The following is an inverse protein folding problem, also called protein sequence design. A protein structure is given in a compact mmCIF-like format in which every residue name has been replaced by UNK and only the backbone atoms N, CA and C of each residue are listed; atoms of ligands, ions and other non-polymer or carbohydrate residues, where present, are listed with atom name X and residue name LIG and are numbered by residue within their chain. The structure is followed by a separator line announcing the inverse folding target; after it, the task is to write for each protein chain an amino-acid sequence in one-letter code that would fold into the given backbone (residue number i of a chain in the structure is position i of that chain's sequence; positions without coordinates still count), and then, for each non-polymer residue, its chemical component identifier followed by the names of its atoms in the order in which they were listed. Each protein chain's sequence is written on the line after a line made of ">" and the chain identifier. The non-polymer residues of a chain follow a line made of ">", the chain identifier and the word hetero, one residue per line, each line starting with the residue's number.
data_IF_802780916853
#
_entry.id   IF_802780916853
#
_cell.length_a   1.000
_cell.length_b   1.000
_cell.length_c   1.000
_cell.angle_alpha   90.00
_cell.angle_beta   90.00
_cell.angle_gamma   90.00
#
_symmetry.space_group_name_H-M   'P 1'
#
loop_
_entity.id
_entity.type
_entity.pdbx_description
1 polymer ?
#
# COMPACT_ATOMS: atom_id res chain seq x y z
N UNK A 1 -15.21 -22.28 13.07
CA UNK A 1 -14.48 -23.16 12.27
C UNK A 1 -13.64 -22.25 11.02
N UNK A 2 -12.81 -21.55 11.57
CA UNK A 2 -12.33 -19.77 10.31
C UNK A 2 -10.75 -20.55 10.35
N UNK A 3 -10.94 -21.20 9.36
CA UNK A 3 -9.94 -21.50 8.37
C UNK A 3 -10.20 -21.32 6.87
N UNK A 4 -9.69 -20.72 6.17
CA UNK A 4 -9.09 -20.74 4.79
C UNK A 4 -9.43 -19.39 3.95
N UNK A 5 -9.68 -18.18 4.59
CA UNK A 5 -9.27 -16.95 3.45
C UNK A 5 -8.14 -16.44 3.65
N UNK A 6 -7.55 -16.39 4.92
CA UNK A 6 -5.99 -15.81 4.49
C UNK A 6 -4.95 -17.40 4.30
N UNK A 7 -5.18 -18.00 3.44
CA UNK A 7 -4.34 -19.02 2.02
C UNK A 7 -4.49 -18.29 0.84
N UNK A 8 -5.34 -17.77 0.76
CA UNK A 8 -5.81 -17.21 -0.38
C UNK A 8 -4.99 -15.82 -0.89
N UNK A 9 -4.90 -15.20 -0.37
CA UNK A 9 -3.86 -13.93 -0.50
C UNK A 9 -2.36 -14.06 -0.76
N UNK A 10 -1.94 -15.34 -0.33
CA UNK A 10 -0.47 -15.76 0.39
C UNK A 10 0.43 -15.71 -0.79
N UNK A 11 -0.38 -15.92 -2.23
CA UNK A 11 -0.33 -16.16 -3.61
C UNK A 11 -0.63 -15.95 -4.87
N UNK A 12 -1.55 -14.89 -4.37
CA UNK A 12 -2.60 -13.95 -5.35
C UNK A 12 -2.00 -13.16 -6.58
N UNK A 13 -1.55 -13.94 -7.62
CA UNK A 13 -1.22 -13.35 -8.59
C UNK A 13 -1.79 -11.35 -9.25
N UNK A 14 -2.57 -11.61 -8.16
CA UNK A 14 -3.65 -9.96 -8.10
C UNK A 14 -3.17 -9.10 -7.05
N UNK A 15 -2.04 -9.62 -5.77
CA UNK A 15 -1.62 -8.86 -4.78
C UNK A 15 -1.30 -7.44 -5.26
N UNK A 16 -0.20 -7.54 -6.24
CA UNK A 16 0.46 -6.16 -6.30
C UNK A 16 -0.78 -5.26 -6.87
N UNK A 17 -1.80 -5.99 -7.75
CA UNK A 17 -2.30 -5.08 -8.52
C UNK A 17 -3.48 -4.39 -7.47
N UNK A 18 -4.14 -4.92 -6.33
CA UNK A 18 -5.00 -4.90 -5.26
C UNK A 18 -4.49 -3.55 -4.60
N UNK A 19 -2.73 -3.79 -4.15
CA UNK A 19 -2.22 -2.68 -3.79
C UNK A 19 -1.92 -1.48 -4.61
N UNK A 20 -1.83 -1.28 -5.64
CA UNK A 20 -1.72 -0.07 -6.34
C UNK A 20 -3.08 0.35 -6.65
N UNK A 21 -3.75 -0.50 -6.64
CA UNK A 21 -5.07 0.41 -7.00
C UNK A 21 -5.48 1.10 -5.71
N UNK A 22 -5.74 0.06 -4.50
CA UNK A 22 -5.59 0.84 -3.19
C UNK A 22 -4.85 2.14 -2.88
N UNK A 23 -3.30 1.90 -3.00
CA UNK A 23 -2.82 3.57 -2.98
C UNK A 23 -3.37 3.97 -4.26
N UNK A 24 -3.38 4.39 -5.34
CA UNK A 24 -4.37 5.10 -5.96
C UNK A 24 -5.51 5.93 -5.68
N UNK A 25 -6.56 5.22 -4.80
CA UNK A 25 -7.50 5.90 -3.91
C UNK A 25 -7.14 5.65 -2.61
N UNK A 26 -5.76 6.36 -2.15
CA UNK A 26 -5.66 6.03 -0.85
C UNK A 26 -6.74 7.00 0.42
N UNK A 27 -7.16 8.21 -0.41
CA UNK A 27 -7.58 8.96 0.34
C UNK A 27 -9.26 8.35 0.28
N UNK A 28 -10.11 7.92 -0.65
CA UNK A 28 -11.43 7.09 -0.60
C UNK A 28 -11.37 5.99 0.08
N UNK A 29 -11.85 6.83 1.63
CA UNK A 29 -12.05 5.76 2.44
C UNK A 29 -13.43 4.28 2.27
N UNK A 30 -14.76 4.48 1.03
CA UNK A 30 -15.54 4.32 0.68
C UNK A 30 -14.71 3.00 -0.13
N UNK A 31 -14.11 3.36 -1.05
CA UNK A 31 -13.44 2.60 -1.86
C UNK A 31 -12.57 1.84 -1.51
N UNK A 32 -11.93 1.92 -0.27
CA UNK A 32 -10.95 1.26 0.44
C UNK A 32 -11.24 -0.03 0.89
N UNK A 33 -12.99 0.06 1.90
CA UNK A 33 -13.37 -0.50 2.64
C UNK A 33 -14.15 -2.00 1.64
N UNK A 34 -14.36 -1.19 0.53
CA UNK A 34 -14.71 -2.64 -0.77
C UNK A 34 -13.55 -3.34 -1.13
N UNK A 35 -12.00 -3.07 -0.73
CA UNK A 35 -11.09 -3.15 -1.11
C UNK A 35 -10.63 -5.10 -1.21
N UNK A 36 -10.22 -5.65 -1.79
CA UNK A 36 -10.02 -7.20 -0.67
C UNK A 36 -8.76 -7.28 -0.24
N UNK A 37 -8.11 -6.02 -0.20
CA UNK A 37 -7.00 -6.39 0.99
C UNK A 37 -7.75 -5.81 2.56
N UNK A 38 -8.84 -5.43 2.39
CA UNK A 38 -9.68 -5.49 3.70
C UNK A 38 -9.99 -7.03 4.22
N UNK A 39 -9.62 -7.90 3.85
CA UNK A 39 -9.66 -9.65 3.79
C UNK A 39 -8.60 -9.63 4.72
N UNK A 40 -6.92 -8.85 5.17
CA UNK A 40 -6.24 -9.00 5.68
C UNK A 40 -6.27 -9.15 7.47
N UNK A 41 -6.09 -10.41 7.88
CA UNK A 41 -6.13 -10.70 8.95
C UNK A 41 -5.72 -8.82 10.02
N UNK A 42 -4.38 -8.41 9.74
CA UNK A 42 -4.29 -7.22 10.19
C UNK A 42 -5.05 -6.15 10.43
N UNK A 43 -6.05 -6.07 8.79
CA UNK A 43 -6.99 -4.67 8.47
C UNK A 43 -8.07 -5.14 9.17
N UNK A 44 -8.58 -6.54 9.62
CA UNK A 44 -9.64 -6.90 10.19
C UNK A 44 -9.76 -6.73 11.82
N UNK A 45 -8.22 -6.99 12.03
CA UNK A 45 -8.13 -6.58 13.72
C UNK A 45 -8.33 -5.39 13.91
N UNK A 46 -8.44 -4.45 12.91
CA UNK A 46 -7.86 -3.03 13.27
C UNK A 46 -9.31 -2.45 13.42
N UNK A 47 -10.06 -3.35 12.59
CA UNK A 47 -11.54 -2.84 11.92
C UNK A 47 -12.36 -2.94 13.07
N UNK A 48 -12.21 -3.75 13.49
CA UNK A 48 -13.01 -4.91 14.63
C UNK A 48 -13.07 -4.04 15.73
N UNK A 49 -12.18 -3.12 15.96
CA UNK A 49 -12.17 -2.01 17.43
C UNK A 49 -12.61 -1.04 17.08
N UNK A 50 -13.31 -0.30 15.80
CA UNK A 50 -13.48 0.70 15.49
C UNK A 50 -15.06 0.63 15.52
N UNK A 51 -15.58 1.71 15.83
CA UNK A 51 -16.79 2.44 15.80
C UNK A 51 -17.06 3.59 14.46
N UNK A 52 -16.22 3.26 13.78
CA UNK A 52 -16.22 4.56 12.57
C UNK A 52 -17.09 4.29 11.19
N UNK A 53 -18.03 5.17 10.83
CA UNK A 53 -18.35 4.61 9.18
C UNK A 53 -17.03 4.42 8.39
N UNK A 54 -16.75 3.51 7.60
CA UNK A 54 -15.80 2.57 6.66
C UNK A 54 -14.60 2.59 8.03
N UNK A 55 -14.94 1.42 8.82
CA UNK A 55 -13.64 1.23 9.55
C UNK A 55 -12.38 0.11 8.79
N UNK A 56 -13.00 -0.35 8.21
CA UNK A 56 -12.30 -1.09 7.51
C UNK A 56 -11.42 -0.65 6.40
N UNK A 57 -11.75 0.61 5.75
CA UNK A 57 -11.33 1.62 4.62
C UNK A 57 -9.92 2.13 5.70
N UNK A 58 -10.31 2.96 6.81
CA UNK A 58 -9.74 3.21 8.21
C UNK A 58 -8.13 2.42 8.35
N UNK A 59 -8.95 1.15 8.53
CA UNK A 59 -7.49 0.02 9.01
C UNK A 59 -6.86 0.05 7.71
N UNK A 60 -7.52 -0.21 6.75
CA UNK A 60 -6.44 -0.54 5.33
C UNK A 60 -5.98 0.58 5.25
N UNK A 61 -6.05 1.69 5.16
CA UNK A 61 -5.68 3.15 4.94
C UNK A 61 -4.05 3.15 5.86
N UNK A 62 -4.17 3.04 7.37
CA UNK A 62 -3.40 2.72 8.01
C UNK A 62 -2.35 1.98 7.78
N UNK A 63 -2.91 0.90 7.81
CA UNK A 63 -1.91 -0.27 7.35
C UNK A 63 -0.95 -0.05 6.15
N UNK A 64 -1.57 0.20 4.79
CA UNK A 64 -1.04 0.95 3.60
C UNK A 64 0.08 1.81 3.81
N UNK A 65 -0.50 2.99 4.79
CA UNK A 65 0.45 3.86 5.31
C UNK A 65 1.29 3.56 6.03
N UNK A 66 1.26 2.63 6.95
CA UNK A 66 2.49 2.24 7.91
C UNK A 66 3.68 1.40 7.06
N UNK A 67 3.08 0.16 6.53
CA UNK A 67 3.66 -0.14 5.63
C UNK A 67 4.58 0.53 4.26
N UNK A 68 3.84 1.77 4.13
CA UNK A 68 4.76 2.89 2.94
C UNK A 68 5.92 3.32 3.78
N UNK A 69 5.94 3.92 4.53
CA UNK A 69 6.84 4.37 5.78
C UNK A 69 7.65 3.29 5.89
N UNK A 70 7.73 2.26 6.28
CA UNK A 70 8.81 1.01 6.60
C UNK A 70 9.40 0.93 5.60
N UNK A 71 8.95 0.73 4.40
CA UNK A 71 9.56 0.67 3.14
C UNK A 71 10.29 1.86 2.81
N UNK A 72 9.67 3.06 2.90
CA UNK A 72 10.50 4.58 2.43
C UNK A 72 11.96 4.29 3.74
N UNK A 73 11.85 4.29 4.86
CA UNK A 73 12.77 3.94 6.21
C UNK A 73 13.53 2.78 5.89
N UNK A 74 13.82 1.92 5.04
CA UNK A 74 14.85 0.60 4.45
C UNK A 74 14.69 0.94 3.53
N UNK A 75 14.59 2.26 2.55
CA UNK A 75 15.40 2.30 1.31
C UNK A 75 17.02 2.99 2.13
N UNK A 76 18.07 2.74 1.03
CA UNK A 76 19.36 3.59 0.94
C UNK A 76 19.47 5.03 0.61
N UNK A 77 19.73 6.33 1.28
CA UNK A 77 19.95 7.25 0.95
C UNK A 77 20.81 7.57 -0.03
N UNK A 78 20.97 8.18 -0.59
CA UNK A 78 22.01 8.98 -1.63
C UNK A 78 21.90 7.89 -2.65
N UNK A 79 21.03 7.09 -3.02
CA UNK A 79 21.03 6.63 -4.32
C UNK A 79 19.54 7.04 -4.93
N UNK A 80 19.65 7.92 -6.15
CA UNK A 80 18.76 8.18 -6.89
C UNK A 80 17.39 7.05 -7.08
N UNK A 81 17.79 5.91 -7.34
CA UNK A 81 16.56 5.38 -7.82
C UNK A 81 15.50 5.36 -6.40
N UNK A 82 15.69 5.39 -4.96
CA UNK A 82 15.54 4.67 -3.92
C UNK A 82 14.76 6.32 -3.49
N UNK A 83 15.25 6.97 -3.45
CA UNK A 83 14.83 8.85 -3.81
C UNK A 83 13.85 9.10 -4.61
N UNK A 84 13.58 8.46 -6.08
CA UNK A 84 12.26 8.82 -6.70
C UNK A 84 11.56 7.90 -6.06
N UNK A 85 11.80 6.64 -5.33
CA UNK A 85 10.45 5.38 -4.74
C UNK A 85 9.98 6.42 -3.84
N UNK A 86 10.98 6.91 -2.83
CA UNK A 86 10.51 7.91 -1.46
C UNK A 86 9.59 8.89 -1.77
N UNK A 87 10.14 9.49 -3.21
CA UNK A 87 9.43 10.85 -3.52
C UNK A 87 7.98 10.40 -4.05
N UNK A 88 7.76 9.32 -4.94
CA UNK A 88 6.59 8.70 -5.32
C UNK A 88 5.81 8.49 -4.15
N UNK A 89 6.03 7.31 -3.41
CA UNK A 89 5.19 6.91 -2.34
C UNK A 89 4.77 8.16 -1.41
N UNK A 90 5.06 9.24 -0.73
CA UNK A 90 5.39 10.08 -0.38
C UNK A 90 4.43 11.14 -0.94
N UNK A 91 4.29 11.27 -2.26
CA UNK A 91 3.78 11.77 -3.30
C UNK A 91 2.05 11.49 -3.01
N UNK A 92 2.25 9.93 -3.35
CA UNK A 92 1.29 9.44 -3.20
C UNK A 92 -0.04 9.13 -2.45
N UNK A 93 0.58 9.16 -1.17
CA UNK A 93 0.12 9.02 0.39
C UNK A 93 -0.59 10.87 0.68
N UNK A 94 -0.30 11.38 -0.05
CA UNK A 94 -0.44 12.74 -0.21
C UNK A 94 -1.05 13.27 -1.48
N UNK A 95 -2.09 12.26 -1.88
CA UNK A 95 -2.95 12.14 -2.51
C UNK A 95 -2.80 12.74 -4.22
N UNK A 96 -1.13 12.58 -4.63
CA UNK A 96 -0.54 13.47 -5.72
C UNK A 96 -0.36 12.05 -6.75
N UNK A 97 -1.60 12.59 -7.94
CA UNK A 97 -1.37 11.43 -8.79
C UNK A 97 0.15 11.05 -9.66
N UNK A 98 0.63 9.56 -10.40
CA UNK A 98 1.80 9.51 -10.64
C UNK A 98 2.24 10.47 -12.04
N UNK A 99 1.18 11.15 -12.81
CA UNK A 99 1.29 12.01 -13.86
C UNK A 99 1.99 13.48 -13.18
N UNK A 100 1.45 13.95 -12.20
CA UNK A 100 2.03 14.69 -11.46
C UNK A 100 3.60 14.87 -11.17
N UNK A 101 3.60 13.72 -10.20
CA UNK A 101 4.75 13.83 -9.74
C UNK A 101 6.19 12.99 -10.91
N UNK A 102 5.50 12.25 -11.53
CA UNK A 102 6.32 12.13 -12.93
C UNK A 102 6.67 13.85 -13.97
N UNK A 103 5.86 15.02 -13.67
CA UNK A 103 6.28 16.12 -14.20
C UNK A 103 7.47 16.68 -13.37
N UNK A 104 7.21 16.96 -12.16
CA UNK A 104 7.63 17.58 -10.95
C UNK A 104 8.89 17.05 -11.14
N UNK A 105 9.65 15.94 -11.45
CA UNK A 105 10.93 14.85 -11.78
C UNK A 105 11.36 15.60 -13.47
N UNK A 106 10.48 16.32 -14.08
CA UNK A 106 10.98 16.42 -15.72
C UNK A 106 11.10 15.24 -16.35
N UNK A 107 10.29 14.22 -16.01
CA UNK A 107 10.22 12.41 -16.45
C UNK A 107 8.52 12.36 -17.02
N UNK A 108 8.63 11.42 -18.09
CA UNK A 108 7.17 11.18 -18.61
C UNK A 108 6.51 10.10 -17.39
N UNK A 109 4.88 10.19 -17.95
CA UNK A 109 4.55 9.33 -17.32
C UNK A 109 4.44 7.88 -17.25
N UNK A 110 4.76 7.95 -18.28
CA UNK A 110 5.05 6.01 -19.13
C UNK A 110 6.65 5.75 -18.35
N UNK A 111 7.51 6.21 -18.09
CA UNK A 111 8.60 6.24 -17.71
C UNK A 111 8.60 5.74 -15.88
N UNK A 112 7.68 6.56 -15.55
CA UNK A 112 7.61 6.92 -14.06
C UNK A 112 6.70 5.79 -13.49
N UNK A 113 5.71 5.28 -14.40
CA UNK A 113 4.76 4.15 -13.88
C UNK A 113 5.13 3.06 -14.02
N UNK A 114 5.74 2.75 -15.35
CA UNK A 114 6.77 1.13 -15.21
C UNK A 114 7.78 0.96 -14.90
N UNK A 115 8.38 1.99 -14.62
CA UNK A 115 9.80 2.01 -13.87
C UNK A 115 9.50 2.34 -11.97
N UNK A 116 9.31 3.19 -11.77
CA UNK A 116 9.79 3.83 -10.28
C UNK A 116 8.53 3.53 -9.52
N UNK A 117 7.21 3.83 -10.01
CA UNK A 117 5.50 3.17 -9.37
C UNK A 117 5.56 1.45 -9.76
N UNK A 118 5.41 0.99 -10.17
CA UNK A 118 5.92 -0.75 -10.57
C UNK A 118 6.50 -0.98 -9.06
N UNK A 119 7.92 -0.94 -8.78
CA UNK A 119 8.44 -1.21 -8.15
C UNK A 119 8.28 -0.52 -6.83
N UNK A 120 7.98 1.11 -6.19
CA UNK A 120 6.96 1.10 -5.42
C UNK A 120 5.96 0.30 -4.73
N UNK A 121 4.86 -0.42 -5.46
CA UNK A 121 4.17 -1.34 -5.48
C UNK A 121 4.61 -2.65 -4.67
N UNK A 122 5.41 -2.79 -5.70
CA UNK A 122 6.06 -4.34 -5.20
C UNK A 122 6.61 -4.12 -3.54
N UNK A 123 7.35 -3.32 -3.43
CA UNK A 123 7.99 -3.02 -2.25
C UNK A 123 6.92 -2.98 -1.07
N UNK A 124 5.87 -2.26 -1.44
CA UNK A 124 4.89 -2.14 0.02
C UNK A 124 3.84 -3.59 -0.08
N UNK A 125 3.91 -4.00 -1.25
CA UNK A 125 3.09 -5.70 -1.40
C UNK A 125 3.93 -6.25 -0.86
N UNK A 126 4.99 -6.41 -0.58
CA UNK A 126 5.98 -7.29 0.21
C UNK A 126 6.41 -7.38 1.76
N UNK A 127 6.08 -5.87 1.92
CA UNK A 127 6.18 -5.47 3.21
C UNK A 127 4.65 -5.73 4.04
N UNK A 128 3.39 -5.74 2.60
CA UNK A 128 2.16 -5.97 4.03
C UNK A 128 2.71 -7.65 3.89
N UNK A 129 2.40 -8.28 3.32
CA UNK A 129 2.75 -9.90 3.20
C UNK A 129 3.54 -10.20 4.09
N UNK A 130 4.94 -9.54 4.81
CA UNK A 130 6.07 -9.39 5.92
C UNK A 130 5.08 -9.16 7.42
N UNK A 131 4.68 -8.49 7.37
CA UNK A 131 3.65 -7.81 8.75
C UNK A 131 2.40 -8.75 8.77
N UNK A 132 1.66 -9.02 7.80
CA UNK A 132 0.68 -10.03 7.90
C UNK A 132 1.22 -11.29 8.14
N UNK A 133 2.64 -11.91 8.61
CA UNK A 133 2.97 -12.83 8.98
C UNK A 133 3.60 -12.79 10.44
N UNK A 134 3.49 -11.25 10.87
CA UNK A 134 3.83 -11.48 12.33
C UNK A 134 2.99 -11.24 12.95
N UNK A 135 2.97 -11.96 14.61
CA UNK A 135 1.78 -12.10 15.31
C UNK A 135 1.44 -10.41 15.82
N UNK A 136 -0.09 -10.08 15.40
CA UNK A 136 -0.14 -8.47 16.32
C UNK A 136 -0.02 -8.40 17.68
N UNK A 137 1.52 -7.66 17.86
CA UNK A 137 2.08 -7.67 18.85
C UNK A 137 0.79 -6.59 19.74
N UNK A 138 0.84 -7.75 21.06
CA UNK A 138 -0.30 -6.99 21.48
C UNK A 138 -0.36 -5.92 22.64
#
# INVERSE_FOLDING_TARGET
>A
MVRSANSRLKHSPGLTGDVAAALLHFDDLAWLAESRLCELQQVQDRARRSNALFAEGIALRAFLEQSAHKVIDRLPAGDRRSERIRFTVNGVLHGQSIASLARTQGKSREYWSRSVWRQAVLLIARELVQQERLPATA
#
